data_IF_050563715662
#
_entry.id   IF_050563715662
#
_cell.length_a   1.000
_cell.length_b   1.000
_cell.length_c   1.000
_cell.angle_alpha   90.00
_cell.angle_beta   90.00
_cell.angle_gamma   90.00
#
_symmetry.space_group_name_H-M   'P 1'
#
loop_
_entity.id
_entity.type
_entity.pdbx_description
1 polymer ?
#
# COMPACT_ATOMS: atom_id res chain seq x y z
N UNK A 1 -4.25 -7.45 10.27
CA UNK A 1 -2.83 -8.03 10.12
C UNK A 1 -1.98 -6.92 9.23
N UNK A 2 -1.03 -6.17 9.90
CA UNK A 2 -0.44 -5.44 9.14
C UNK A 2 0.58 -5.20 7.68
N UNK A 3 0.47 -6.81 6.95
CA UNK A 3 0.86 -7.16 6.18
C UNK A 3 0.20 -8.84 5.91
N UNK A 4 -0.12 -8.59 4.36
CA UNK A 4 -0.72 -9.94 4.38
C UNK A 4 0.29 -10.49 2.85
N UNK A 5 0.17 -11.60 3.43
CA UNK A 5 0.65 -12.63 1.70
C UNK A 5 -0.05 -13.68 1.31
N UNK A 6 -0.50 -13.57 0.64
CA UNK A 6 -1.35 -14.71 -0.36
C UNK A 6 -0.08 -15.58 -1.09
N UNK A 7 -0.29 -16.54 -1.28
CA UNK A 7 0.22 -17.71 -2.36
C UNK A 7 -0.76 -18.76 -2.80
N UNK A 8 -0.62 -19.39 -4.09
CA UNK A 8 -1.48 -19.60 -4.65
C UNK A 8 -0.71 -20.50 -6.15
N UNK A 9 -1.29 -21.40 -6.63
CA UNK A 9 -1.02 -21.89 -8.19
C UNK A 9 -1.86 -22.04 -9.06
N UNK A 10 -1.27 -21.85 -10.25
CA UNK A 10 -2.64 -21.35 -11.13
C UNK A 10 -4.00 -22.32 -10.92
N UNK A 11 -4.80 -21.58 -10.99
CA UNK A 11 -6.43 -21.94 -10.96
C UNK A 11 -6.75 -22.45 -9.21
N UNK A 12 -5.88 -22.28 -8.55
CA UNK A 12 -6.14 -22.42 -7.15
C UNK A 12 -7.37 -21.30 -6.12
N UNK A 13 -7.65 -20.24 -7.09
CA UNK A 13 -8.42 -19.03 -6.76
C UNK A 13 -7.80 -18.10 -5.96
N UNK A 14 -6.67 -18.29 -6.09
CA UNK A 14 -5.69 -16.75 -5.75
C UNK A 14 -6.30 -15.57 -6.29
N UNK A 15 -6.45 -15.36 -7.39
CA UNK A 15 -7.23 -13.92 -8.02
C UNK A 15 -8.50 -13.90 -7.60
N UNK A 16 -9.49 -14.77 -7.63
CA UNK A 16 -10.66 -14.67 -6.66
C UNK A 16 -10.62 -14.28 -5.31
N UNK A 17 -9.72 -14.60 -4.52
CA UNK A 17 -9.19 -14.67 -3.20
C UNK A 17 -8.90 -12.93 -3.21
N UNK A 18 -8.27 -12.39 -4.13
CA UNK A 18 -7.37 -10.88 -3.98
C UNK A 18 -8.60 -10.30 -4.45
N UNK A 19 -9.49 -10.27 -5.45
CA UNK A 19 -10.61 -9.55 -6.12
C UNK A 19 -11.58 -9.34 -4.96
N UNK A 20 -11.64 -10.58 -4.13
CA UNK A 20 -12.24 -10.42 -2.76
C UNK A 20 -12.18 -9.84 -2.07
N UNK A 21 -10.76 -9.75 -1.26
CA UNK A 21 -10.15 -9.22 -0.34
C UNK A 21 -10.49 -7.32 -1.11
N UNK A 22 -10.15 -6.94 -2.25
CA UNK A 22 -10.29 -5.61 -2.64
C UNK A 22 -11.73 -5.26 -3.02
N UNK A 23 -12.76 -5.46 -3.46
CA UNK A 23 -14.09 -5.22 -3.00
C UNK A 23 -14.61 -5.43 -1.45
N UNK A 24 -14.00 -6.34 -0.80
CA UNK A 24 -14.53 -5.81 0.55
C UNK A 24 -13.96 -4.58 1.33
N UNK A 25 -12.62 -4.42 0.55
CA UNK A 25 -12.32 -2.89 1.25
C UNK A 25 -13.64 -1.99 0.30
N UNK A 26 -13.45 -1.79 -1.01
CA UNK A 26 -14.24 -1.01 -1.19
C UNK A 26 -15.84 -0.56 -0.87
N UNK A 27 -16.35 -1.70 -0.65
CA UNK A 27 -17.36 -1.62 0.00
C UNK A 27 -17.54 -1.41 1.13
N UNK A 28 -16.81 -1.27 2.55
CA UNK A 28 -16.43 -0.81 3.69
C UNK A 28 -15.57 0.57 3.47
N UNK A 29 -14.93 1.47 2.94
CA UNK A 29 -14.27 2.55 2.95
C UNK A 29 -14.66 3.59 1.64
N UNK A 30 -14.32 5.04 2.11
CA UNK A 30 -14.41 5.64 1.21
C UNK A 30 -12.79 6.39 0.77
N UNK A 31 -12.91 6.79 -0.36
CA UNK A 31 -11.43 7.10 -0.55
C UNK A 31 -10.25 8.09 0.29
N UNK A 32 -11.41 8.29 0.92
CA UNK A 32 -10.94 9.50 2.25
C UNK A 32 -10.51 9.00 3.48
N UNK A 33 -10.73 7.47 3.44
CA UNK A 33 -10.42 6.43 4.66
C UNK A 33 -9.29 5.50 3.89
N UNK A 34 -9.54 4.88 2.70
CA UNK A 34 -8.52 3.93 2.10
C UNK A 34 -8.17 4.49 0.56
N UNK A 35 -6.63 4.57 0.37
CA UNK A 35 -6.19 5.00 -0.91
C UNK A 35 -4.98 3.51 -1.44
N UNK A 36 -5.09 3.45 -2.27
CA UNK A 36 -4.35 1.95 -3.21
C UNK A 36 -3.85 2.13 -4.26
N UNK A 37 -2.91 1.56 -4.15
CA UNK A 37 -1.45 1.10 -5.01
C UNK A 37 -1.90 -0.45 -5.37
N UNK A 38 -1.77 -0.59 -7.01
CA UNK A 38 -2.35 -1.50 -7.94
C UNK A 38 -1.24 -1.72 -8.65
N UNK A 39 -0.36 -2.96 -8.24
CA UNK A 39 0.59 -3.31 -9.70
C UNK A 39 0.14 -4.70 -9.74
N UNK A 40 0.10 -4.63 -11.13
CA UNK A 40 -0.15 -5.31 -12.28
C UNK A 40 0.93 -5.62 -13.73
N UNK A 41 2.15 -6.26 -13.66
CA UNK A 41 2.35 -6.42 -14.50
C UNK A 41 2.12 -7.08 -16.25
N UNK A 42 0.78 -7.91 -15.77
CA UNK A 42 0.51 -8.96 -16.59
C UNK A 42 -0.38 -8.29 -16.92
N UNK A 43 -0.97 -7.42 -16.25
CA UNK A 43 -2.49 -6.48 -17.15
C UNK A 43 -3.85 -7.57 -16.95
N UNK A 44 -3.60 -8.84 -15.74
CA UNK A 44 -5.01 -9.48 -15.77
C UNK A 44 -5.66 -9.26 -14.96
N UNK A 45 -5.40 -9.23 -13.74
CA UNK A 45 -5.86 -9.29 -12.52
C UNK A 45 -6.64 -8.16 -12.00
N UNK A 46 -6.33 -6.98 -12.30
CA UNK A 46 -6.43 -5.67 -11.80
C UNK A 46 -6.53 -4.41 -12.44
N UNK A 47 -6.38 -4.81 -14.01
CA UNK A 47 -7.05 -3.61 -14.48
C UNK A 47 -8.19 -3.26 -14.90
N UNK A 48 -9.27 -4.61 -13.93
CA UNK A 48 -10.42 -4.00 -14.11
C UNK A 48 -10.84 -3.32 -13.16
N UNK A 49 -10.19 -2.42 -12.01
CA UNK A 49 -9.96 -1.53 -11.11
C UNK A 49 -9.68 -0.26 -11.67
N UNK A 50 -9.08 -0.47 -12.87
CA UNK A 50 -8.63 1.14 -13.60
C UNK A 50 -9.29 2.23 -13.19
N UNK A 51 -9.25 3.81 -12.51
CA UNK A 51 -10.25 5.07 -12.65
C UNK A 51 -10.79 4.79 -11.35
N UNK A 52 -10.68 4.07 -10.30
CA UNK A 52 -11.74 4.26 -9.48
C UNK A 52 -11.06 5.21 -8.28
N UNK A 53 -11.93 5.75 -7.52
CA UNK A 53 -11.34 6.93 -7.01
C UNK A 53 -10.33 6.72 -5.45
N UNK A 54 -10.22 5.45 -4.82
CA UNK A 54 -9.47 5.24 -4.12
C UNK A 54 -7.65 4.92 -4.99
N UNK A 55 -7.40 4.89 -6.09
CA UNK A 55 -6.52 4.77 -6.68
C UNK A 55 -5.81 5.98 -6.56
N UNK A 56 -3.65 5.90 -5.69
CA UNK A 56 -3.26 6.87 -6.27
C UNK A 56 -2.81 7.39 -6.99
N UNK A 57 -3.03 6.38 -8.28
CA UNK A 57 -2.26 6.32 -9.54
C UNK A 57 -2.53 5.57 -10.46
N UNK A 58 -3.00 5.06 -11.66
CA UNK A 58 -3.19 4.24 -12.31
C UNK A 58 -2.39 2.95 -12.00
N UNK A 59 -2.79 1.94 -12.73
CA UNK A 59 -2.79 0.50 -12.01
C UNK A 59 -1.04 0.50 -12.95
N UNK A 60 -0.16 -0.11 -11.95
CA UNK A 60 1.16 0.15 -13.02
C UNK A 60 1.58 -1.04 -13.04
N UNK A 61 1.40 -1.22 -14.73
CA UNK A 61 2.15 -2.18 -15.17
C UNK A 61 3.57 -2.34 -15.47
N UNK A 62 4.26 -1.19 -15.55
CA UNK A 62 5.85 -1.19 -15.36
C UNK A 62 6.57 -1.34 -14.32
N UNK A 63 7.54 -2.71 -14.73
CA UNK A 63 8.07 -2.43 -13.37
C UNK A 63 9.24 -1.27 -12.74
N UNK A 64 9.41 -0.74 -13.24
CA UNK A 64 10.47 0.65 -13.52
C UNK A 64 8.98 0.93 -12.72
N UNK A 65 8.84 1.61 -12.80
CA UNK A 65 7.07 2.47 -12.21
C UNK A 65 6.67 1.88 -10.85
N UNK A 66 6.67 0.44 -10.71
CA UNK A 66 6.12 -0.69 -9.12
C UNK A 66 7.54 -0.45 -8.26
N UNK A 67 8.79 -0.07 -8.70
CA UNK A 67 9.87 0.39 -8.02
C UNK A 67 9.94 1.69 -7.35
N UNK A 68 9.37 2.81 -7.99
CA UNK A 68 8.82 4.34 -7.89
C UNK A 68 8.34 4.25 -6.71
N UNK A 69 6.80 3.27 -7.27
CA UNK A 69 5.80 3.25 -6.43
C UNK A 69 5.98 2.92 -4.79
N UNK A 70 6.73 1.82 -4.67
CA UNK A 70 7.02 1.60 -3.11
C UNK A 70 8.22 2.37 -2.38
N UNK A 71 9.00 3.13 -3.25
CA UNK A 71 10.07 4.33 -2.94
C UNK A 71 9.02 4.91 -1.97
N UNK A 72 7.73 5.85 -3.35
CA UNK A 72 7.11 6.69 -2.40
C UNK A 72 6.64 6.44 -1.07
N UNK A 73 5.91 4.64 -0.85
CA UNK A 73 5.56 4.48 -0.08
C UNK A 73 6.59 4.79 1.08
N UNK A 74 7.96 4.23 1.28
CA UNK A 74 8.79 4.49 2.28
C UNK A 74 8.27 6.06 2.39
N UNK A 75 8.84 7.09 1.55
CA UNK A 75 8.97 8.34 1.75
C UNK A 75 7.95 8.83 2.81
N UNK A 76 6.73 8.18 2.12
CA UNK A 76 5.02 9.00 2.63
C UNK A 76 5.29 8.26 4.21
N UNK A 77 5.74 6.90 4.27
CA UNK A 77 5.81 6.53 5.55
C UNK A 77 6.66 7.11 6.76
N UNK A 78 7.68 7.87 6.09
CA UNK A 78 8.77 8.73 6.72
C UNK A 78 7.91 9.86 7.17
N UNK A 79 7.36 10.84 6.22
CA UNK A 79 7.00 11.55 6.44
C UNK A 79 5.92 12.28 7.44
N UNK A 80 4.80 10.79 7.31
CA UNK A 80 4.04 10.35 8.14
C UNK A 80 4.32 9.98 10.17
N UNK A 81 5.59 9.05 10.50
CA UNK A 81 6.41 9.20 11.39
C UNK A 81 6.81 10.50 11.74
N UNK A 82 6.94 11.63 11.39
CA UNK A 82 8.01 13.05 11.34
C UNK A 82 6.38 13.51 11.96
N UNK A 83 5.51 13.56 11.12
CA UNK A 83 3.92 14.26 11.39
C UNK A 83 3.38 13.49 12.92
N UNK A 84 3.36 12.42 13.22
CA UNK A 84 2.85 11.75 14.78
C UNK A 84 3.76 11.89 15.36
N UNK A 85 4.97 12.42 15.39
CA UNK A 85 6.40 12.92 16.33
C UNK A 85 5.64 13.77 16.53
N UNK A 86 5.54 15.16 16.00
CA UNK A 86 5.19 16.34 16.17
C UNK A 86 4.03 16.96 16.54
N UNK A 87 3.08 15.88 16.21
CA UNK A 87 1.29 15.84 17.08
C UNK A 87 1.65 14.90 18.43
N UNK A 88 2.59 14.37 18.67
CA UNK A 88 2.46 13.50 20.49
C UNK A 88 1.76 12.21 19.97
N UNK A 89 1.49 11.46 18.45
CA UNK A 89 0.88 10.47 18.42
C UNK A 89 1.96 8.88 18.45
N UNK A 90 1.01 7.83 18.60
CA UNK A 90 1.97 6.73 18.32
C UNK A 90 1.27 5.91 17.06
N UNK A 91 0.31 6.41 16.56
CA UNK A 91 -0.57 5.51 15.76
C UNK A 91 -1.44 6.54 14.16
N UNK A 92 -1.73 5.85 13.20
CA UNK A 92 -2.13 6.88 12.21
C UNK A 92 -3.79 7.15 12.74
N UNK A 93 -4.17 5.88 13.25
CA UNK A 93 -5.66 6.09 13.99
C UNK A 93 -6.03 6.93 15.28
N UNK A 94 -4.48 7.52 16.05
CA UNK A 94 -4.83 7.81 17.07
C UNK A 94 -4.22 9.84 16.25
N UNK A 95 -3.62 9.78 15.23
CA UNK A 95 -3.60 11.37 14.47
C UNK A 95 -5.29 11.34 13.80
N UNK A 96 -5.49 10.40 13.42
CA UNK A 96 -6.40 11.16 13.26
C UNK A 96 -7.98 10.83 13.52
N UNK A 97 -7.81 10.38 14.94
CA UNK A 97 -8.96 10.68 16.14
C UNK A 97 -8.81 12.26 16.59
N UNK A 98 -7.46 12.45 17.05
CA UNK A 98 -6.54 13.90 17.12
C UNK A 98 -7.49 14.94 16.49
N UNK A 99 -7.21 14.78 15.20
CA UNK A 99 -7.39 15.85 13.95
C UNK A 99 -9.28 15.79 14.48
N UNK A 100 -9.81 14.79 13.97
CA UNK A 100 -11.41 14.49 14.34
C UNK A 100 -11.84 15.15 15.23
N UNK A 101 -11.15 15.37 15.95
CA UNK A 101 -11.76 15.90 17.56
C UNK A 101 -11.32 17.55 17.90
N UNK A 102 -10.55 17.73 17.35
CA UNK A 102 -10.26 19.31 16.84
C UNK A 102 -11.25 20.06 15.93
N UNK A 103 -11.27 18.89 14.48
CA UNK A 103 -12.45 19.93 13.93
C UNK A 103 -13.68 19.94 14.81
N UNK A 104 -14.07 18.74 15.67
CA UNK A 104 -15.59 18.73 16.17
C UNK A 104 -15.65 19.95 17.65
N UNK A 105 -14.56 20.39 17.27
CA UNK A 105 -14.63 21.22 18.71
C UNK A 105 -14.28 23.07 17.87
N UNK A 106 -14.42 23.11 16.53
CA UNK A 106 -14.24 24.05 15.63
C UNK A 106 -12.90 24.85 16.12
N UNK A 107 -11.63 24.07 16.03
CA UNK A 107 -10.41 23.98 15.88
C UNK A 107 -9.66 23.18 14.83
N UNK A 108 -8.97 24.17 14.48
CA UNK A 108 -7.88 23.13 13.40
C UNK A 108 -6.46 23.25 13.68
N UNK A 109 -5.88 22.06 13.96
CA UNK A 109 -4.38 21.79 14.27
C UNK A 109 -3.42 22.60 12.55
N UNK A 110 -2.77 23.20 13.13
CA UNK A 110 -1.86 24.08 12.08
C UNK A 110 -0.92 22.92 11.72
N UNK A 111 -0.27 22.93 10.24
CA UNK A 111 1.28 21.78 10.32
C UNK A 111 2.48 22.34 10.78
N UNK A 112 2.99 21.87 11.71
CA UNK A 112 4.28 21.68 12.28
C UNK A 112 5.32 22.11 11.40
N UNK A 113 4.87 21.07 10.12
CA UNK A 113 5.85 21.94 9.24
C UNK A 113 6.56 22.52 8.37
N UNK A 114 5.36 23.11 8.02
CA UNK A 114 5.36 24.26 6.86
C UNK A 114 4.99 25.63 8.19
N UNK A 115 6.05 26.24 8.81
CA UNK A 115 6.03 27.78 9.94
C UNK A 115 5.60 28.99 8.83
N UNK A 116 5.57 29.10 7.39
CA UNK A 116 5.04 29.76 6.53
C UNK A 116 3.83 30.01 5.66
N UNK A 117 3.37 28.99 5.81
CA UNK A 117 1.69 28.89 5.43
C UNK A 117 1.18 28.25 6.31
N UNK A 118 0.39 29.25 6.55
CA UNK A 118 -0.99 28.44 7.30
C UNK A 118 -2.15 27.13 6.70
N UNK A 119 -1.63 26.11 6.23
CA UNK A 119 -1.51 24.62 6.13
C UNK A 119 -2.17 24.02 7.46
N UNK A 120 -3.50 23.46 7.23
CA UNK A 120 -4.05 22.85 8.38
C UNK A 120 -3.65 21.45 8.25
N UNK A 121 -3.54 20.88 9.41
CA UNK A 121 -3.50 19.24 9.14
C UNK A 121 -4.88 18.34 9.32
N UNK A 122 -4.78 17.51 7.88
CA UNK A 122 -5.93 16.72 7.79
C UNK A 122 -5.80 15.39 8.18
N UNK A 123 -6.52 14.61 8.18
CA UNK A 123 -7.06 13.22 8.21
C UNK A 123 -6.51 12.87 7.44
N UNK A 124 -5.55 11.53 7.56
CA UNK A 124 -4.87 10.47 6.52
C UNK A 124 -5.39 9.33 5.87
N UNK A 125 -5.37 9.05 4.90
CA UNK A 125 -6.15 7.48 4.43
C UNK A 125 -5.21 6.72 5.29
N UNK A 126 -5.28 5.45 4.99
CA UNK A 126 -4.57 4.05 5.14
C UNK A 126 -4.29 3.65 3.71
N UNK A 127 -3.01 3.43 3.14
CA UNK A 127 -2.29 3.33 1.87
C UNK A 127 -2.39 1.71 1.84
N UNK A 128 -3.20 0.75 1.27
CA UNK A 128 -2.92 -0.37 0.89
C UNK A 128 -2.42 -0.87 -0.70
N UNK A 129 -1.21 -1.40 -0.15
CA UNK A 129 -0.41 -1.63 -1.71
C UNK A 129 -0.31 -3.04 -2.62
N UNK A 130 -1.35 -3.04 -3.49
CA UNK A 130 -1.56 -4.64 -3.79
C UNK A 130 -0.46 -5.00 -4.83
N UNK A 131 0.33 -5.75 -4.79
CA UNK A 131 0.88 -6.28 -5.92
C UNK A 131 0.23 -7.75 -6.57
N UNK A 132 -0.26 -7.90 -7.83
CA UNK A 132 -0.60 -9.11 -8.34
C UNK A 132 0.73 -10.70 -8.32
N UNK A 133 1.81 -10.01 -8.67
CA UNK A 133 2.92 -10.97 -9.33
C UNK A 133 4.18 -10.43 -8.43
N UNK A 134 4.08 -10.74 -7.28
CA UNK A 134 5.60 -10.30 -6.93
C UNK A 134 7.04 -10.94 -6.68
N UNK A 135 7.00 -12.29 -7.51
CA UNK A 135 7.95 -12.64 -7.99
C UNK A 135 8.74 -11.96 -9.24
N UNK A 136 7.83 -11.73 -10.14
CA UNK A 136 8.51 -11.04 -11.04
C UNK A 136 9.07 -9.37 -10.71
N UNK A 137 8.65 -9.10 -9.64
CA UNK A 137 9.31 -7.96 -8.95
C UNK A 137 10.60 -8.38 -8.28
N UNK A 138 10.46 -9.09 -7.78
CA UNK A 138 11.91 -9.77 -7.59
C UNK A 138 13.21 -10.10 -8.56
N UNK A 139 12.30 -10.87 -9.11
CA UNK A 139 13.56 -11.36 -10.39
C UNK A 139 14.27 -9.76 -11.39
N UNK A 140 13.19 -8.87 -11.67
CA UNK A 140 14.07 -7.92 -12.45
C UNK A 140 13.97 -6.76 -11.36
N UNK A 141 13.96 -6.46 -10.51
CA UNK A 141 14.59 -5.55 -9.56
C UNK A 141 15.32 -5.80 -8.37
N UNK A 142 15.62 -6.98 -7.95
CA UNK A 142 16.48 -7.99 -7.42
C UNK A 142 16.65 -7.48 -6.13
N UNK A 143 17.93 -7.04 -5.78
CA UNK A 143 17.82 -6.68 -4.31
C UNK A 143 17.56 -5.27 -3.50
N UNK A 144 17.27 -4.40 -4.60
CA UNK A 144 16.79 -3.07 -4.12
C UNK A 144 15.04 -3.47 -3.52
N UNK A 145 14.50 -4.25 -4.60
CA UNK A 145 12.98 -4.60 -3.97
C UNK A 145 13.18 -5.34 -2.31
N UNK A 146 13.93 -6.07 -2.29
CA UNK A 146 14.04 -6.86 -0.99
C UNK A 146 14.43 -5.24 0.13
N UNK A 147 15.36 -4.69 0.23
CA UNK A 147 15.15 -3.64 1.25
C UNK A 147 14.20 -2.58 1.24
N UNK A 148 13.74 -2.12 0.38
CA UNK A 148 12.36 -0.95 0.78
C UNK A 148 11.16 -2.23 0.99
N UNK A 149 10.80 -3.46 0.73
CA UNK A 149 9.81 -4.55 1.43
C UNK A 149 10.35 -4.11 3.21
N UNK A 150 11.52 -4.83 3.21
CA UNK A 150 12.15 -4.97 4.75
C UNK A 150 11.84 -3.90 5.38
N UNK A 151 11.91 -2.66 4.89
CA UNK A 151 12.06 -1.40 5.91
C UNK A 151 10.17 -0.66 5.75
N UNK A 152 9.53 -1.36 4.75
CA UNK A 152 8.22 -0.45 4.71
C UNK A 152 7.57 -1.85 6.17
N UNK A 153 7.52 -3.75 5.87
CA UNK A 153 7.47 -4.28 6.85
C UNK A 153 7.81 -3.56 8.36
N UNK A 154 8.70 -3.24 8.27
CA UNK A 154 9.65 -3.02 9.96
C UNK A 154 9.07 -1.95 10.64
N UNK A 155 8.26 -0.71 10.08
CA UNK A 155 7.96 0.71 10.37
C UNK A 155 6.38 0.90 9.85
N UNK A 156 5.90 0.25 8.27
CA UNK A 156 4.52 0.65 8.26
C UNK A 156 3.65 0.42 9.16
N UNK A 157 3.58 -0.48 9.79
CA UNK A 157 2.23 -0.46 11.44
C UNK A 157 1.99 0.80 11.87
N UNK A 158 2.41 1.74 12.30
CA UNK A 158 2.27 2.91 12.84
C UNK A 158 1.97 3.96 11.96
N UNK A 159 2.59 3.80 10.81
CA UNK A 159 2.12 5.26 9.79
C UNK A 159 0.66 4.96 9.00
N UNK A 160 0.02 2.60 8.67
CA UNK A 160 -1.04 2.81 8.40
C UNK A 160 -0.66 2.88 6.85
N UNK A 161 0.36 2.48 6.49
CA UNK A 161 0.95 2.03 5.09
C UNK A 161 0.57 0.14 4.85
N UNK A 162 0.29 -0.16 4.58
CA UNK A 162 -0.22 -1.53 4.32
C UNK A 162 0.38 -2.63 3.10
N UNK A 163 1.73 -2.53 3.21
CA UNK A 163 1.99 -3.86 1.61
C UNK A 163 1.28 -5.13 2.06
N UNK A 164 0.08 -5.27 1.43
CA UNK A 164 -0.74 -6.15 0.58
C UNK A 164 0.47 -7.20 -0.12
N UNK A 165 1.85 -7.95 0.12
CA UNK A 165 2.66 -8.33 -0.75
C UNK A 165 2.00 -10.05 -1.14
N UNK A 166 1.38 -9.85 -2.41
CA UNK A 166 1.17 -11.76 -2.65
C UNK A 166 2.41 -12.25 -3.27
N UNK A 167 3.30 -12.92 -2.64
CA UNK A 167 4.05 -13.65 -3.32
C UNK A 167 3.31 -14.85 -4.25
N UNK A 168 4.25 -14.62 -5.63
CA UNK A 168 3.54 -16.03 -6.40
C UNK A 168 4.84 -16.70 -6.64
N UNK A 169 4.78 -18.08 -6.37
CA UNK A 169 5.81 -18.97 -7.29
C UNK A 169 5.56 -19.94 -7.99
N UNK A 170 6.07 -19.84 -8.92
CA UNK A 170 5.41 -20.39 -10.32
C UNK A 170 6.79 -21.16 -10.03
N UNK A 171 6.28 -22.56 -9.81
CA UNK A 171 7.07 -23.49 -9.82
C UNK A 171 6.80 -24.36 -11.28
N UNK A 172 7.47 -24.31 -12.36
CA UNK A 172 7.28 -24.57 -13.44
C UNK A 172 8.25 -26.21 -13.41
N UNK A 173 7.05 -27.29 -13.62
CA UNK A 173 7.36 -28.65 -14.02
C UNK A 173 8.38 -28.75 -14.55
N UNK A 174 9.62 -29.23 -14.18
CA UNK A 174 10.69 -29.95 -15.08
C UNK A 174 10.15 -30.92 -15.07
N UNK A 175 9.89 -31.80 -16.37
CA UNK A 175 9.34 -32.88 -17.01
C UNK A 175 10.74 -33.60 -17.07
N UNK A 176 11.36 -34.54 -16.06
CA UNK A 176 12.62 -35.42 -16.19
C UNK A 176 11.78 -36.42 -17.07
N UNK A 177 11.95 -36.60 -18.01
CA UNK A 177 12.20 -37.67 -18.80
C UNK A 177 13.29 -38.24 -18.44
N UNK A 178 13.01 -39.32 -18.15
CA UNK A 178 14.24 -40.17 -17.84
C UNK A 178 14.56 -40.86 -19.12
N UNK A 179 15.58 -41.11 -20.11
CA UNK A 179 15.65 -42.01 -21.20
C UNK A 179 16.96 -42.96 -20.16
#
# INVERSE_FOLDING_TARGET
>A
MPHLLVAGTTGSGKSVGLNAMLLSLLFKSDPEEVRMILIDPKMLELSVYEGIPHLLTPVITDMSNASNGLRWCVAEMDRRYKLMSLTGVKSLAAYNKKIKDAEKNNKQIVNPYNEDEEEFLETLPFIVVVVDEFADMMMLVGKKLEHLIARIAQKARAAGITPNSCYTKTFGRRNYRTN
#
